data_IF_547800561505
#
_entry.id   IF_547800561505
#
_cell.length_a   1.000
_cell.length_b   1.000
_cell.length_c   1.000
_cell.angle_alpha   90.00
_cell.angle_beta   90.00
_cell.angle_gamma   90.00
#
_symmetry.space_group_name_H-M   'P 1'
#
loop_
_entity.id
_entity.type
_entity.pdbx_description
1 polymer ?
#
# COMPACT_ATOMS: atom_id res chain seq x y z
N UNK A 1 -22.44 -6.82 42.26
CA UNK A 1 -21.51 -7.54 41.40
C UNK A 1 -21.31 -6.73 40.46
N UNK A 2 -20.25 -5.77 40.76
CA UNK A 2 -19.84 -4.92 39.30
C UNK A 2 -19.45 -5.31 38.54
N UNK A 3 -19.79 -5.89 37.27
CA UNK A 3 -19.37 -6.40 36.01
C UNK A 3 -17.94 -4.89 35.05
N UNK A 4 -16.95 -5.24 35.38
CA UNK A 4 -15.87 -4.55 34.94
C UNK A 4 -16.14 -5.03 33.61
N UNK A 5 -16.36 -4.44 32.50
CA UNK A 5 -15.96 -4.96 30.55
C UNK A 5 -15.04 -4.32 30.60
N UNK A 6 -14.37 -5.57 30.55
CA UNK A 6 -12.44 -5.83 30.08
C UNK A 6 -12.90 -4.73 28.09
N UNK A 7 -12.64 -4.00 28.34
CA UNK A 7 -12.08 -3.08 27.31
C UNK A 7 -11.19 -4.11 26.47
N UNK A 8 -10.88 -5.33 25.78
CA UNK A 8 -10.10 -5.63 25.00
C UNK A 8 -9.30 -4.08 24.16
N UNK A 9 -7.72 -4.69 24.94
CA UNK A 9 -6.70 -3.79 24.25
C UNK A 9 -6.54 -4.19 22.81
N UNK A 10 -7.66 -3.72 21.99
CA UNK A 10 -7.20 -4.28 20.62
C UNK A 10 -5.67 -3.99 19.99
N UNK A 11 -5.39 -4.61 19.14
CA UNK A 11 -3.78 -4.02 18.72
C UNK A 11 -3.59 -2.85 17.98
N UNK A 12 -3.02 -2.06 18.23
CA UNK A 12 -2.50 -0.77 18.19
C UNK A 12 -1.59 -0.38 16.90
N UNK A 13 -2.45 0.51 16.17
CA UNK A 13 -1.24 1.23 14.94
C UNK A 13 -0.68 2.28 15.21
N UNK A 14 0.82 2.59 15.61
CA UNK A 14 1.86 3.50 15.76
C UNK A 14 0.92 4.21 14.97
N UNK A 15 1.06 6.01 15.81
CA UNK A 15 0.31 6.88 14.68
C UNK A 15 1.11 7.94 14.73
N UNK A 16 1.48 9.11 13.59
CA UNK A 16 2.41 10.30 14.02
C UNK A 16 1.61 11.12 13.39
N UNK A 17 2.29 12.50 12.83
CA UNK A 17 1.86 13.54 12.17
C UNK A 17 2.78 13.49 10.75
N UNK A 18 2.21 14.26 9.78
CA UNK A 18 3.50 14.84 9.05
C UNK A 18 4.36 15.78 9.57
N UNK A 19 5.85 15.24 9.22
CA UNK A 19 6.46 16.10 9.97
C UNK A 19 7.39 15.72 11.18
N UNK A 20 6.58 14.78 11.56
CA UNK A 20 7.42 13.97 12.88
C UNK A 20 8.75 13.37 12.28
N UNK A 21 9.17 13.00 13.11
CA UNK A 21 10.82 12.22 12.83
C UNK A 21 10.66 10.89 11.99
N UNK A 22 11.25 11.15 10.99
CA UNK A 22 11.62 9.67 10.42
C UNK A 22 11.85 8.24 11.10
N UNK A 23 13.11 8.61 11.73
CA UNK A 23 13.69 7.88 12.25
C UNK A 23 12.66 7.42 13.93
N UNK A 24 11.81 7.76 14.00
CA UNK A 24 10.29 6.77 15.17
C UNK A 24 9.39 6.63 14.01
N UNK A 25 9.04 7.22 13.18
CA UNK A 25 8.25 6.11 12.19
C UNK A 25 8.72 4.99 11.82
N UNK A 26 9.91 4.73 11.20
CA UNK A 26 11.02 3.54 10.67
C UNK A 26 10.99 2.73 11.74
N UNK A 27 11.09 3.20 13.14
CA UNK A 27 11.45 2.12 14.55
C UNK A 27 10.21 1.58 14.59
N UNK A 28 8.99 2.69 14.42
CA UNK A 28 7.42 1.55 14.52
C UNK A 28 7.81 0.78 13.26
N UNK A 29 7.70 0.48 12.25
CA UNK A 29 7.64 -0.03 11.06
C UNK A 29 8.51 -1.09 11.38
N UNK A 30 9.46 -1.09 12.03
CA UNK A 30 10.57 -2.41 12.91
C UNK A 30 9.68 -3.08 13.89
N UNK A 31 9.59 -2.49 14.67
CA UNK A 31 8.43 -2.91 15.65
C UNK A 31 7.01 -3.49 15.59
N UNK A 32 5.95 -2.70 15.12
CA UNK A 32 4.99 -2.95 15.04
C UNK A 32 4.43 -3.28 13.45
N UNK A 33 5.68 -3.22 12.44
CA UNK A 33 5.36 -3.71 10.98
C UNK A 33 4.26 -2.55 10.30
N UNK A 34 3.57 -1.99 10.69
CA UNK A 34 3.18 -0.62 10.52
C UNK A 34 2.94 0.61 10.90
N UNK A 35 2.86 1.60 10.09
CA UNK A 35 2.05 2.85 11.42
C UNK A 35 1.73 4.02 10.39
N UNK A 36 0.85 4.71 10.85
CA UNK A 36 -0.37 5.76 10.04
C UNK A 36 0.43 7.35 10.25
N UNK A 37 0.81 7.90 9.36
CA UNK A 37 1.16 8.95 9.44
C UNK A 37 -0.14 10.07 8.57
N UNK A 38 -0.57 11.13 9.55
CA UNK A 38 -1.97 12.07 9.67
C UNK A 38 -1.65 13.19 8.59
N UNK A 39 -2.45 13.40 7.96
CA UNK A 39 -1.85 14.86 6.88
C UNK A 39 -0.72 14.75 5.74
N UNK A 40 -0.18 13.91 5.56
CA UNK A 40 0.37 13.62 4.71
C UNK A 40 0.49 13.96 3.13
N UNK A 41 -0.78 13.60 2.73
CA UNK A 41 -1.55 14.80 1.56
C UNK A 41 -2.01 15.54 2.17
N UNK A 42 -2.12 16.62 1.10
CA UNK A 42 -3.17 17.91 0.67
C UNK A 42 -4.41 17.61 0.43
N UNK A 43 -5.42 18.74 0.78
CA UNK A 43 -6.97 18.44 -0.17
C UNK A 43 -6.38 18.64 -1.43
N UNK A 44 -5.66 19.66 -1.93
CA UNK A 44 -5.31 19.71 -3.33
C UNK A 44 -4.84 18.61 -4.45
N UNK A 45 -3.69 17.86 -3.68
CA UNK A 45 -3.08 16.81 -3.95
C UNK A 45 -4.25 15.71 -4.08
N UNK A 46 -5.31 15.36 -3.29
CA UNK A 46 -6.45 14.66 -3.11
C UNK A 46 -7.50 14.92 -4.35
N UNK A 47 -7.74 16.39 -4.39
CA UNK A 47 -9.17 16.59 -5.43
C UNK A 47 -8.34 16.11 -6.81
N UNK A 48 -7.01 16.65 -7.08
CA UNK A 48 -6.52 15.89 -8.31
C UNK A 48 -6.28 14.72 -9.06
N UNK A 49 -5.40 13.63 -7.57
CA UNK A 49 -5.88 12.67 -7.73
C UNK A 49 -7.39 11.85 -8.21
N UNK A 50 -8.50 12.47 -7.66
CA UNK A 50 -9.78 12.16 -7.57
C UNK A 50 -9.98 12.41 -9.54
N UNK A 51 -10.18 13.81 -9.67
CA UNK A 51 -10.02 14.13 -11.14
C UNK A 51 -9.65 13.55 -12.25
N UNK A 52 -8.18 13.07 -11.93
CA UNK A 52 -7.34 12.30 -13.08
C UNK A 52 -7.86 11.15 -13.33
N UNK A 53 -8.28 10.52 -12.52
CA UNK A 53 -8.19 9.30 -11.97
C UNK A 53 -10.07 8.43 -12.31
N UNK A 54 -10.91 9.80 -12.12
CA UNK A 54 -12.32 9.35 -12.48
C UNK A 54 -12.68 8.96 -13.25
N UNK A 55 -12.11 9.16 -15.08
CA UNK A 55 -12.63 8.53 -15.99
C UNK A 55 -12.19 6.70 -16.23
N UNK A 56 -11.51 6.64 -15.08
CA UNK A 56 -11.12 5.29 -15.42
C UNK A 56 -11.59 4.36 -14.38
N UNK A 57 -12.16 5.28 -13.22
CA UNK A 57 -12.81 4.73 -12.02
C UNK A 57 -14.15 4.97 -12.22
N UNK A 58 -15.13 5.05 -13.00
CA UNK A 58 -15.94 4.64 -13.76
C UNK A 58 -16.26 3.75 -14.46
N UNK A 59 -14.87 3.55 -15.56
CA UNK A 59 -15.23 2.72 -16.14
C UNK A 59 -14.90 1.12 -15.61
N UNK A 60 -14.07 1.29 -14.39
CA UNK A 60 -14.09 -0.13 -14.02
C UNK A 60 -14.67 -0.70 -13.56
N UNK A 61 -14.71 -2.20 -13.70
CA UNK A 61 -15.79 -2.83 -13.11
C UNK A 61 -15.91 -3.29 -12.08
N UNK A 62 -17.73 -3.45 -11.83
CA UNK A 62 -17.59 -3.92 -9.78
C UNK A 62 -18.41 -5.24 -10.47
N UNK A 63 -17.49 -6.37 -10.12
CA UNK A 63 -18.05 -7.30 -9.81
C UNK A 63 -18.56 -7.72 -8.72
N UNK A 64 -19.40 -8.63 -9.08
CA UNK A 64 -20.16 -9.66 -7.64
C UNK A 64 -19.22 -10.22 -6.73
N UNK A 65 -20.12 -10.03 -5.50
CA UNK A 65 -18.71 -11.06 -4.72
C UNK A 65 -18.03 -12.84 -4.50
N UNK A 66 -17.51 -13.14 -5.29
CA UNK A 66 -17.49 -15.04 -5.03
C UNK A 66 -16.22 -14.74 -3.65
N UNK A 67 -16.94 -15.52 -2.57
CA UNK A 67 -16.34 -15.52 -1.42
C UNK A 67 -14.68 -16.87 -1.68
N UNK A 68 -14.86 -17.07 -3.12
CA UNK A 68 -13.52 -17.89 -3.62
C UNK A 68 -12.65 -17.04 -3.85
N UNK A 69 -12.75 -16.16 -4.40
CA UNK A 69 -11.96 -15.07 -5.05
C UNK A 69 -10.82 -14.50 -3.94
N UNK A 70 -9.87 -14.38 -4.30
CA UNK A 70 -9.10 -13.72 -3.46
C UNK A 70 -9.01 -11.82 -2.95
N UNK A 71 -9.60 -11.19 -4.03
CA UNK A 71 -10.14 -9.92 -4.20
C UNK A 71 -11.26 -10.05 -3.90
N UNK A 72 -12.67 -8.80 -2.75
CA UNK A 72 -13.40 -9.20 -2.62
C UNK A 72 -14.72 -8.15 -4.01
N UNK A 73 -15.55 -9.01 -4.25
CA UNK A 73 -16.17 -8.51 -5.26
C UNK A 73 -16.90 -6.66 -4.53
N UNK A 74 -17.74 -6.09 -5.29
CA UNK A 74 -17.87 -4.78 -5.16
C UNK A 74 -17.29 -3.77 -4.69
N UNK A 75 -15.90 -3.98 -5.23
CA UNK A 75 -14.64 -3.50 -5.47
C UNK A 75 -14.39 -2.77 -6.60
N UNK A 76 -14.17 -1.34 -7.25
CA UNK A 76 -13.09 -0.78 -8.43
C UNK A 76 -11.97 -0.88 -7.91
N UNK A 77 -11.33 -1.40 -9.19
CA UNK A 77 -9.82 -1.10 -8.77
C UNK A 77 -9.60 -0.96 -10.19
N UNK A 78 -8.24 0.47 -10.43
CA UNK A 78 -7.64 0.94 -11.42
C UNK A 78 -6.25 1.27 -11.22
N UNK A 79 -5.39 -0.03 -11.75
CA UNK A 79 -3.89 0.26 -11.86
C UNK A 79 -3.41 1.36 -12.79
N UNK A 80 -2.15 1.32 -13.40
CA UNK A 80 -1.51 2.00 -14.32
C UNK A 80 -1.04 3.37 -13.70
N UNK A 81 -1.32 3.63 -12.25
CA UNK A 81 -1.55 4.69 -11.87
C UNK A 81 -0.17 5.77 -12.30
N UNK A 82 1.28 5.56 -12.56
CA UNK A 82 2.32 6.49 -12.38
C UNK A 82 1.52 6.79 -14.52
N UNK A 83 1.11 6.34 -15.33
CA UNK A 83 0.24 6.21 -16.56
C UNK A 83 -0.38 7.92 -16.53
N UNK A 84 -1.65 7.64 -15.36
CA UNK A 84 -2.70 7.65 -15.34
C UNK A 84 -3.10 9.32 -14.24
N UNK A 85 -1.74 9.23 -13.63
CA UNK A 85 -2.46 10.52 -12.46
C UNK A 85 -0.85 10.79 -12.33
N UNK A 86 -0.72 12.23 -12.46
CA UNK A 86 0.37 13.21 -12.18
C UNK A 86 0.58 13.22 -10.05
N UNK A 87 -0.86 13.69 -10.08
CA UNK A 87 -1.08 13.28 -8.36
C UNK A 87 -0.76 12.08 -7.85
N UNK A 88 -0.58 10.73 -8.40
CA UNK A 88 0.18 9.93 -7.86
C UNK A 88 1.73 9.62 -7.91
N UNK A 89 2.21 10.15 -8.94
CA UNK A 89 3.73 10.53 -9.02
C UNK A 89 4.14 11.49 -7.95
N UNK A 90 3.37 12.17 -7.63
CA UNK A 90 3.90 12.99 -6.34
C UNK A 90 3.76 11.93 -5.16
N UNK A 91 2.81 11.09 -4.89
CA UNK A 91 2.31 10.28 -4.19
C UNK A 91 3.81 9.03 -4.07
N UNK A 92 4.18 8.77 -4.85
CA UNK A 92 5.08 7.80 -5.35
C UNK A 92 6.49 7.89 -5.15
N UNK A 93 6.71 9.93 -5.42
CA UNK A 93 7.89 10.15 -4.55
C UNK A 93 7.60 10.61 -3.57
N UNK A 94 7.11 10.89 -2.60
CA UNK A 94 6.84 11.29 -1.45
C UNK A 94 7.78 11.14 -0.59
N UNK A 95 8.71 12.38 0.26
CA UNK A 95 9.81 11.99 0.74
C UNK A 95 9.67 11.15 1.65
N UNK A 96 8.52 10.76 2.83
CA UNK A 96 8.44 10.09 3.57
C UNK A 96 8.38 8.87 3.25
N UNK A 97 7.81 8.33 2.04
CA UNK A 97 7.93 6.90 1.73
C UNK A 97 9.28 6.75 1.04
N UNK A 98 10.14 7.66 0.07
CA UNK A 98 11.40 7.23 -0.23
C UNK A 98 12.33 7.28 1.54
N UNK A 99 12.01 7.97 2.09
CA UNK A 99 13.05 7.45 3.32
C UNK A 99 12.69 6.26 4.07
N UNK A 100 11.48 5.61 4.16
CA UNK A 100 10.88 4.48 5.18
C UNK A 100 11.59 3.31 3.85
N UNK A 101 10.90 3.86 2.65
CA UNK A 101 11.76 2.41 1.98
C UNK A 101 12.80 2.57 1.94
N UNK A 102 13.61 3.23 1.54
CA UNK A 102 14.94 3.06 1.77
C UNK A 102 15.78 2.54 3.10
N UNK A 103 15.02 2.81 4.17
CA UNK A 103 15.46 2.16 5.24
C UNK A 103 15.28 1.03 5.41
N UNK A 104 14.15 0.20 4.86
CA UNK A 104 13.43 -0.66 5.21
C UNK A 104 14.08 -2.07 4.17
N UNK A 105 14.38 -1.08 2.67
CA UNK A 105 14.68 -2.14 1.72
C UNK A 105 16.50 -1.83 1.55
N UNK A 106 17.20 -0.80 1.79
CA UNK A 106 17.69 -0.57 1.37
C UNK A 106 18.89 -1.63 2.10
N UNK A 107 18.57 -2.81 3.25
CA UNK A 107 19.71 -3.40 3.71
C UNK A 107 19.60 -4.25 2.69
N UNK A 108 18.74 -4.51 1.74
CA UNK A 108 18.24 -6.14 1.51
C UNK A 108 18.51 -5.88 -0.39
N UNK A 109 18.94 -4.61 -0.96
CA UNK A 109 19.13 -4.24 -2.34
C UNK A 109 19.77 -2.80 -2.41
N UNK A 110 20.69 -2.89 -3.63
CA UNK A 110 21.37 -1.55 -4.00
C UNK A 110 20.50 -0.60 -4.13
N UNK A 111 19.29 -0.72 -5.07
CA UNK A 111 18.18 0.04 -5.12
C UNK A 111 16.71 -0.73 -4.94
N UNK A 112 15.50 0.09 -4.09
CA UNK A 112 14.52 -0.22 -4.94
C UNK A 112 13.96 0.38 -5.62
N UNK A 113 12.28 -0.34 -5.95
CA UNK A 113 11.78 0.21 -7.69
C UNK A 113 10.32 0.42 -6.81
N UNK A 114 9.48 0.88 -7.51
CA UNK A 114 8.01 1.13 -7.69
C UNK A 114 7.56 -0.91 -7.67
N UNK A 115 6.82 -1.74 -7.18
CA UNK A 115 6.35 -2.48 -7.12
C UNK A 115 5.18 -2.66 -7.90
N UNK A 116 3.89 -2.34 -7.43
CA UNK A 116 2.61 -1.69 -7.71
C UNK A 116 1.65 -1.04 -7.73
N UNK A 117 0.54 -0.18 -8.49
CA UNK A 117 0.05 0.66 -7.93
C UNK A 117 -1.29 0.13 -8.35
N UNK A 118 -2.46 1.24 -7.22
CA UNK A 118 -3.62 0.90 -7.45
C UNK A 118 -4.76 1.77 -6.81
N UNK A 119 -5.65 2.36 -7.56
CA UNK A 119 -6.71 2.93 -7.06
C UNK A 119 -8.03 1.96 -6.81
N UNK A 120 -8.56 2.06 -5.59
CA UNK A 120 -9.27 1.47 -5.31
C UNK A 120 -10.43 2.21 -4.25
N UNK A 121 -11.84 1.74 -4.84
CA UNK A 121 -12.59 2.12 -4.63
C UNK A 121 -13.63 0.98 -3.42
N UNK A 122 -13.31 0.86 -2.55
CA UNK A 122 -14.33 -0.33 -1.57
C UNK A 122 -15.80 0.32 -1.50
N UNK A 123 -16.84 -0.56 -2.35
CA UNK A 123 -17.90 -0.30 -2.10
C UNK A 123 -19.05 -0.65 -0.52
N UNK A 124 -19.86 -0.22 -0.70
CA UNK A 124 -20.94 -1.23 0.12
C UNK A 124 -21.45 -2.66 0.05
N UNK A 125 -21.21 -2.70 1.19
CA UNK A 125 -21.31 -4.18 1.19
C UNK A 125 -20.49 -5.45 0.78
N UNK A 126 -19.30 -4.72 0.48
CA UNK A 126 -18.01 -5.33 -0.33
C UNK A 126 -17.62 -6.20 1.18
N UNK A 127 -17.05 -7.52 1.28
CA UNK A 127 -16.52 -8.50 2.38
C UNK A 127 -14.63 -7.68 2.55
N UNK A 128 -14.45 -8.46 3.67
CA UNK A 128 -13.23 -8.37 4.64
C UNK A 128 -12.62 -9.32 3.37
N UNK A 129 -11.66 -8.82 3.15
CA UNK A 129 -10.27 -9.47 1.95
C UNK A 129 -9.85 -10.53 3.12
N UNK A 130 -8.97 -11.60 2.29
CA UNK A 130 -8.60 -12.57 3.34
C UNK A 130 -7.13 -11.79 3.89
N UNK A 131 -6.68 -12.02 5.26
CA UNK A 131 -5.58 -11.71 5.55
C UNK A 131 -4.32 -12.14 4.34
N UNK A 132 -2.97 -11.59 4.35
CA UNK A 132 -2.27 -12.06 3.27
C UNK A 132 -0.87 -10.83 3.66
N UNK A 133 0.02 -11.18 2.87
CA UNK A 133 1.12 -10.50 2.89
C UNK A 133 1.56 -10.09 1.42
N UNK A 134 1.89 -8.96 1.48
CA UNK A 134 2.71 -8.49 -0.34
C UNK A 134 3.81 -9.24 -0.54
N UNK A 135 4.10 -10.03 0.36
CA UNK A 135 5.49 -10.63 -0.42
C UNK A 135 5.46 -11.77 -0.31
N UNK A 136 3.80 -12.56 -0.61
CA UNK A 136 3.33 -13.80 -0.94
C UNK A 136 3.69 -14.10 -2.27
N UNK A 137 3.40 -13.55 -3.27
CA UNK A 137 3.90 -13.67 -4.48
C UNK A 137 5.75 -14.87 -4.81
N UNK A 138 6.86 -13.89 -3.78
CA UNK A 138 7.88 -14.86 -3.30
C UNK A 138 8.24 -15.57 -2.63
N UNK A 139 7.49 -16.39 -2.86
CA UNK A 139 7.79 -18.05 -1.60
C UNK A 139 8.61 -18.62 -1.85
N UNK A 140 10.29 -18.23 -2.50
CA UNK A 140 11.19 -18.72 -2.32
C UNK A 140 11.95 -18.49 -1.10
N UNK A 141 11.51 -17.66 -0.11
CA UNK A 141 12.24 -17.07 0.96
C UNK A 141 10.90 -17.47 1.71
N UNK A 142 11.97 -18.40 3.26
CA UNK A 142 10.95 -18.67 4.11
C UNK A 142 10.66 -17.47 4.67
N UNK A 143 9.07 -17.77 5.78
CA UNK A 143 8.62 -17.01 6.73
C UNK A 143 9.26 -16.88 7.87
N UNK A 144 9.66 -15.84 8.57
CA UNK A 144 9.62 -14.55 8.41
C UNK A 144 10.88 -14.37 6.90
N UNK A 145 10.56 -13.46 6.20
CA UNK A 145 11.47 -13.38 5.10
C UNK A 145 12.06 -11.85 5.38
N UNK A 146 13.36 -11.65 4.66
CA UNK A 146 14.24 -10.12 4.75
C UNK A 146 12.66 -9.07 4.17
N UNK A 147 12.66 -7.86 4.54
CA UNK A 147 11.92 -7.00 3.97
C UNK A 147 12.20 -6.69 2.90
N UNK A 148 11.29 -7.42 1.75
CA UNK A 148 11.26 -7.51 0.04
C UNK A 148 10.41 -6.51 -0.11
N UNK A 149 9.54 -5.89 0.16
CA UNK A 149 8.06 -4.77 -0.10
C UNK A 149 8.02 -4.08 1.32
N UNK A 150 7.97 -2.64 1.04
CA UNK A 150 7.03 -1.53 1.39
C UNK A 150 5.89 -1.38 1.00
N UNK A 151 4.50 -1.08 1.61
CA UNK A 151 3.47 -0.85 0.82
C UNK A 151 2.90 0.40 1.93
N UNK A 152 1.75 1.08 1.03
CA UNK A 152 1.28 2.37 1.43
C UNK A 152 0.40 2.47 0.55
N UNK A 153 -1.42 2.74 2.12
CA UNK A 153 -2.49 3.27 1.18
C UNK A 153 -2.71 4.33 2.04
N UNK A 154 -2.56 5.33 1.07
CA UNK A 154 -3.31 6.59 1.43
C UNK A 154 -4.59 6.71 0.82
N UNK A 155 -5.10 7.06 1.89
CA UNK A 155 -6.45 7.41 2.20
C UNK A 155 -7.08 9.02 1.33
N UNK A 156 -7.83 8.68 0.18
CA UNK A 156 -8.42 9.78 -0.43
C UNK A 156 -9.21 10.44 0.13
N UNK A 157 -10.58 9.60 1.15
CA UNK A 157 -11.14 9.92 1.49
C UNK A 157 -11.23 8.96 3.00
N UNK A 158 -12.14 9.43 4.20
CA UNK A 158 -11.72 9.03 5.31
C UNK A 158 -11.60 7.45 5.38
N UNK A 159 -11.11 6.52 6.44
CA UNK A 159 -11.00 5.26 6.73
C UNK A 159 -11.54 5.12 8.15
N UNK A 160 -12.59 4.59 8.08
CA UNK A 160 -13.26 4.11 9.40
C UNK A 160 -13.76 2.71 9.17
N UNK A 161 -13.79 2.32 11.09
CA UNK A 161 -14.16 0.97 10.64
C UNK A 161 -15.53 0.41 9.81
N UNK A 162 -16.62 1.59 9.60
CA UNK A 162 -17.87 1.16 9.26
C UNK A 162 -17.81 0.87 7.32
N UNK A 163 -16.60 1.77 6.82
CA UNK A 163 -16.46 1.89 5.37
C UNK A 163 -15.27 0.82 4.82
N UNK A 164 -14.41 0.12 6.32
CA UNK A 164 -13.64 -0.88 5.83
C UNK A 164 -12.79 -0.71 5.95
N UNK A 165 -11.64 0.90 6.87
CA UNK A 165 -10.68 0.49 6.84
C UNK A 165 -9.32 -0.62 6.71
N UNK A 166 -8.52 -0.17 6.52
CA UNK A 166 -7.98 -1.61 5.96
C UNK A 166 -7.03 -2.58 7.87
N UNK A 167 -7.33 -3.43 7.41
CA UNK A 167 -6.99 -4.64 8.83
C UNK A 167 -5.73 -5.12 8.51
N UNK A 168 -4.78 -4.69 9.70
CA UNK A 168 -3.53 -5.01 9.86
C UNK A 168 -3.45 -5.87 11.01
N UNK A 169 -2.17 -6.36 11.41
CA UNK A 169 -1.90 -7.13 12.46
C UNK A 169 -0.38 -6.59 12.90
N UNK A 170 -0.67 -6.28 13.68
CA UNK A 170 0.43 -5.18 14.22
C UNK A 170 1.62 -6.63 14.62
N UNK A 171 3.20 -6.38 14.17
CA UNK A 171 3.64 -7.43 14.75
C UNK A 171 3.67 -8.65 13.96
N UNK A 172 2.85 -8.58 13.35
CA UNK A 172 2.73 -10.50 12.60
C UNK A 172 3.76 -10.42 11.24
N UNK A 173 4.77 -9.35 11.13
CA UNK A 173 5.89 -10.06 9.91
C UNK A 173 6.75 -10.72 10.21
N UNK A 174 6.77 -10.95 12.04
CA UNK A 174 7.71 -11.63 12.47
C UNK A 174 7.20 -13.68 13.09
N UNK A 175 5.91 -13.47 12.28
CA UNK A 175 5.22 -15.02 12.91
C UNK A 175 5.69 -15.66 11.80
N UNK A 176 6.04 -17.53 12.44
CA UNK A 176 6.32 -18.24 11.26
C UNK A 176 5.19 -18.83 10.56
N UNK A 177 5.35 -19.59 9.69
CA UNK A 177 4.33 -20.00 8.83
C UNK A 177 3.00 -20.26 8.98
N UNK A 178 1.97 -20.49 8.75
CA UNK A 178 0.87 -21.03 9.56
C UNK A 178 0.45 -20.26 10.49
N UNK A 179 0.52 -19.27 11.08
CA UNK A 179 -0.16 -18.48 12.59
C UNK A 179 -1.14 -18.55 11.96
N UNK A 180 -2.37 -18.45 12.34
CA UNK A 180 -3.79 -17.37 12.11
C UNK A 180 -3.81 -16.51 13.23
N UNK A 181 -4.36 -15.45 12.62
CA UNK A 181 -4.35 -13.87 13.34
C UNK A 181 -5.76 -13.98 14.25
N UNK A 182 -5.98 -13.74 15.07
CA UNK A 182 -6.92 -14.21 16.85
C UNK A 182 -8.11 -12.35 16.53
N UNK A 183 -8.70 -12.82 16.30
CA UNK A 183 -9.96 -10.89 16.04
C UNK A 183 -9.38 -9.95 16.83
N UNK A 184 -8.88 -10.37 18.00
CA UNK A 184 -8.19 -9.43 18.59
C UNK A 184 -6.86 -8.98 18.44
N UNK A 185 -6.52 -9.56 17.53
CA UNK A 185 -4.71 -8.90 16.91
C UNK A 185 -4.95 -8.10 16.04
N UNK A 186 -5.99 -8.09 15.18
CA UNK A 186 -6.47 -7.77 13.91
C UNK A 186 -6.75 -6.11 14.00
N UNK A 187 -6.23 -5.23 13.72
CA UNK A 187 -6.42 -3.84 13.81
C UNK A 187 -6.99 -3.18 12.48
N UNK A 188 -8.01 -1.96 12.83
CA UNK A 188 -8.59 -1.22 11.80
C UNK A 188 -7.76 -0.15 11.61
N UNK A 189 -6.99 0.56 10.21
CA UNK A 189 -6.71 1.49 10.20
C UNK A 189 -7.50 2.64 9.75
N UNK A 190 -8.08 3.11 10.99
CA UNK A 190 -9.25 4.27 10.66
C UNK A 190 -8.29 5.83 11.11
N UNK A 191 -8.46 6.69 9.90
CA UNK A 191 -7.35 7.09 9.62
C UNK A 191 -8.54 8.67 8.88
N UNK A 192 -8.05 9.97 8.92
CA UNK A 192 -8.71 11.16 7.96
C UNK A 192 -7.97 10.99 7.34
N UNK A 193 -9.17 11.55 5.77
CA UNK A 193 -8.65 11.54 4.54
C UNK A 193 -7.31 12.39 4.47
N UNK A 194 -6.23 11.93 3.44
CA UNK A 194 -4.70 12.59 3.59
C UNK A 194 -4.18 11.90 3.88
N UNK A 195 -4.30 10.98 4.99
CA UNK A 195 -3.47 10.55 5.77
C UNK A 195 -2.84 8.97 4.60
N UNK A 196 -1.68 8.52 5.19
CA UNK A 196 -1.56 7.13 4.56
C UNK A 196 -0.71 6.49 5.98
N UNK A 197 -1.38 4.64 5.94
CA UNK A 197 -0.90 3.45 6.53
C UNK A 197 0.04 2.98 5.55
N UNK A 198 1.60 2.92 6.22
CA UNK A 198 2.38 2.23 5.94
C UNK A 198 2.64 0.70 6.23
N UNK A 199 3.32 -0.34 5.45
CA UNK A 199 3.17 -1.29 6.65
C UNK A 199 4.64 -2.30 5.44
N UNK A 200 5.42 -2.91 6.31
CA UNK A 200 6.68 -4.18 5.54
C UNK A 200 5.59 -5.13 5.00
N UNK A 201 6.29 -6.09 3.99
CA UNK A 201 5.72 -6.47 3.38
C UNK A 201 5.19 -8.05 3.86
N UNK A 202 6.03 -8.05 5.18
CA UNK A 202 5.70 -9.56 6.02
C UNK A 202 4.58 -9.29 6.74
N UNK A 203 3.63 -8.05 6.98
CA UNK A 203 3.06 -7.86 7.85
C UNK A 203 1.39 -8.58 7.35
N UNK A 204 1.04 -9.27 8.23
CA UNK A 204 -0.76 -10.03 8.00
C UNK A 204 -1.67 -8.33 7.46
N UNK A 205 -2.15 -8.26 6.05
CA UNK A 205 -3.01 -7.24 5.62
C UNK A 205 -4.20 -7.41 4.99
N UNK A 206 -5.26 -6.79 4.82
CA UNK A 206 -6.35 -6.92 4.17
C UNK A 206 -7.30 -5.97 3.86
N UNK A 207 -7.94 -5.43 2.64
CA UNK A 207 -9.19 -4.64 2.75
C UNK A 207 -9.99 -5.29 3.64
N UNK A 208 -10.79 -4.19 4.84
CA UNK A 208 -11.96 -4.31 5.82
C UNK A 208 -13.20 -4.71 5.05
N UNK A 209 -14.28 -5.09 5.39
CA UNK A 209 -16.01 -5.33 5.17
C UNK A 209 -16.15 -3.51 5.39
N UNK A 210 -16.97 -3.26 4.10
CA UNK A 210 -17.81 -1.95 4.23
C UNK A 210 -19.08 -2.14 4.35
N UNK A 211 -19.57 -2.27 5.63
CA UNK A 211 -21.11 -1.75 5.95
C UNK A 211 -21.66 -0.36 6.29
N UNK A 212 -21.31 0.51 5.48
CA UNK A 212 -21.59 1.70 5.79
C UNK A 212 -22.57 1.67 4.14
N UNK A 213 -22.89 2.90 3.54
CA UNK A 213 -23.41 3.15 2.40
C UNK A 213 -22.74 4.58 1.50
N UNK A 214 -21.32 4.22 1.83
CA UNK A 214 -20.61 4.95 1.61
C UNK A 214 -18.99 4.34 0.80
N UNK A 215 -18.73 4.37 -0.48
CA UNK A 215 -17.53 4.90 -0.84
C UNK A 215 -15.90 4.61 -0.29
N UNK A 216 -15.20 3.72 -0.30
CA UNK A 216 -14.12 4.10 0.75
C UNK A 216 -12.73 3.85 -0.71
N UNK A 217 -12.13 5.36 -0.50
CA UNK A 217 -11.16 5.21 -1.73
C UNK A 217 -9.93 5.62 -1.30
N UNK A 218 -9.17 4.69 -1.72
CA UNK A 218 -7.68 4.49 -1.27
C UNK A 218 -7.15 4.48 -2.55
N UNK A 219 -5.72 4.54 -2.51
CA UNK A 219 -4.08 4.49 -3.61
C UNK A 219 -3.56 3.38 -2.76
N UNK A 220 -3.07 2.70 -2.90
CA UNK A 220 -2.11 1.60 -2.61
C UNK A 220 -0.71 1.75 -4.03
N UNK A 221 0.20 2.28 -2.83
CA UNK A 221 1.61 2.26 -3.89
C UNK A 221 2.62 0.84 -2.77
N UNK A 222 3.08 0.00 -3.90
CA UNK A 222 4.27 -0.90 -3.28
C UNK A 222 5.04 -0.45 -4.04
N UNK A 223 6.13 -0.71 -3.12
CA UNK A 223 7.49 -0.69 -3.48
C UNK A 223 8.61 -1.75 -3.13
N UNK A 224 9.73 -2.66 -3.98
CA UNK A 224 9.90 -3.90 -3.43
C UNK A 224 11.71 -3.37 -4.06
N UNK A 225 12.53 -4.27 -3.43
CA UNK A 225 13.67 -4.73 -4.03
C UNK A 225 14.08 -4.45 -5.46
N UNK A 226 14.96 -4.09 -6.04
CA UNK A 226 15.15 -3.61 -7.17
C UNK A 226 15.39 -4.62 -8.17
N UNK A 227 16.02 -6.21 -7.39
CA UNK A 227 16.37 -7.32 -8.34
C UNK A 227 15.21 -8.16 -8.35
N UNK A 228 13.84 -7.50 -7.35
CA UNK A 228 12.88 -8.63 -7.21
C UNK A 228 11.63 -8.16 -8.52
N UNK A 229 11.40 -9.04 -9.55
CA UNK A 229 10.46 -8.54 -10.28
C UNK A 229 9.13 -7.80 -10.14
N UNK A 230 8.31 -6.95 -10.68
CA UNK A 230 7.60 -6.12 -10.32
C UNK A 230 6.05 -6.97 -10.49
N UNK A 231 5.30 -6.72 -9.42
CA UNK A 231 4.28 -6.83 -10.10
C UNK A 231 3.00 -6.74 -10.74
N UNK A 232 3.69 -5.26 -10.82
CA UNK A 232 2.71 -4.59 -12.06
C UNK A 232 4.10 -3.94 -13.29
N UNK A 233 3.71 -4.47 -14.24
CA UNK A 233 4.65 -4.64 -15.54
C UNK A 233 4.70 -2.77 -15.96
N UNK A 234 5.58 -1.47 -15.38
CA UNK A 234 5.42 -0.67 -15.74
C UNK A 234 5.69 0.05 -17.05
N UNK A 235 6.95 -1.15 -17.86
CA UNK A 235 7.23 -0.80 -19.31
C UNK A 235 6.26 -1.16 -20.04
N UNK A 236 4.90 -1.94 -19.64
CA UNK A 236 3.91 -1.94 -20.64
C UNK A 236 2.83 -1.01 -20.71
N UNK A 237 2.80 -0.21 -19.32
CA UNK A 237 1.45 0.33 -18.73
C UNK A 237 1.71 1.85 -19.84
N UNK A 238 3.01 2.51 -19.63
CA UNK A 238 3.23 3.58 -19.96
C UNK A 238 3.36 3.72 -21.76
N UNK A 239 3.48 4.47 -22.55
CA UNK A 239 3.96 5.05 -23.65
C UNK A 239 5.27 5.36 -23.84
N UNK A 240 6.57 5.03 -24.31
CA UNK A 240 7.74 5.53 -24.63
C UNK A 240 8.10 6.78 -24.74
N UNK A 241 7.26 7.30 -25.17
CA UNK A 241 7.24 8.68 -25.83
C UNK A 241 7.10 9.40 -24.01
N UNK A 242 6.29 8.80 -23.06
CA UNK A 242 6.17 9.42 -21.96
C UNK A 242 7.21 9.08 -20.69
N UNK A 243 7.43 8.05 -20.93
CA UNK A 243 8.71 7.26 -20.22
C UNK A 243 9.98 8.64 -20.22
N UNK A 244 9.75 8.85 -21.29
CA UNK A 244 11.02 9.88 -21.79
C UNK A 244 11.02 11.12 -20.84
N UNK A 245 9.70 11.43 -20.90
CA UNK A 245 9.00 12.63 -20.05
C UNK A 245 9.29 12.71 -18.79
N UNK A 246 9.57 11.77 -17.71
CA UNK A 246 9.45 11.17 -16.48
C UNK A 246 10.48 11.98 -15.90
N UNK A 247 10.61 12.54 -14.88
CA UNK A 247 11.33 12.83 -14.17
C UNK A 247 12.81 11.89 -13.48
N UNK A 248 13.80 11.92 -13.71
CA UNK A 248 14.81 11.12 -13.51
C UNK A 248 14.65 10.35 -12.74
N UNK A 249 14.36 10.86 -11.49
CA UNK A 249 13.94 10.12 -10.29
C UNK A 249 12.88 9.38 -10.37
N UNK A 250 12.13 9.66 -10.92
CA UNK A 250 10.45 8.91 -10.54
C UNK A 250 10.83 7.85 -11.93
N UNK A 251 11.18 8.10 -12.94
CA UNK A 251 11.42 6.91 -13.78
C UNK A 251 12.75 5.99 -13.48
N UNK A 252 13.69 6.52 -12.39
CA UNK A 252 14.24 5.24 -11.63
C UNK A 252 13.44 4.48 -10.68
N UNK A 253 12.89 4.92 -10.43
CA UNK A 253 12.13 4.82 -9.23
C UNK A 253 10.92 3.95 -9.61
N UNK A 254 10.51 4.02 -10.75
CA UNK A 254 9.21 3.37 -11.48
C UNK A 254 9.87 2.21 -12.00
N UNK A 255 11.26 1.59 -11.84
CA UNK A 255 11.78 0.98 -12.75
C UNK A 255 12.57 0.94 -13.83
N UNK A 256 12.49 1.62 -14.85
CA UNK A 256 12.60 2.11 -16.03
C UNK A 256 14.20 2.22 -16.27
N UNK A 257 14.82 1.99 -15.19
CA UNK A 257 16.51 1.78 -15.09
C UNK A 257 17.02 0.37 -14.83
N UNK A 258 18.33 0.10 -14.79
CA UNK A 258 18.87 -1.16 -14.66
C UNK A 258 18.95 -1.25 -12.83
N UNK A 259 19.11 -2.16 -12.62
CA UNK A 259 19.70 -2.93 -11.57
C UNK A 259 20.64 -3.59 -11.16
N UNK A 260 21.87 -3.37 -11.07
CA UNK A 260 23.23 -3.58 -11.03
C UNK A 260 23.07 -4.13 -12.38
N UNK A 261 23.30 -5.63 -12.46
CA UNK A 261 23.08 -6.62 -14.32
C UNK A 261 21.76 -7.15 -14.64
N UNK A 262 20.90 -6.49 -14.07
CA UNK A 262 18.95 -6.61 -14.13
C UNK A 262 18.72 -5.63 -14.95
N UNK A 263 17.54 -6.25 -15.59
CA UNK A 263 16.70 -5.24 -16.64
C UNK A 263 17.31 -4.62 -17.47
N UNK A 264 18.84 -5.05 -17.85
CA UNK A 264 19.53 -4.57 -19.16
C UNK A 264 18.92 -4.26 -20.55
N UNK A 265 19.42 -2.60 -20.82
CA UNK A 265 18.74 -2.50 -22.29
C UNK A 265 19.60 -1.50 -22.45
N UNK A 266 19.51 -1.28 -24.14
CA UNK A 266 20.46 -0.40 -24.38
C UNK A 266 20.25 1.10 -24.67
N UNK A 267 20.43 1.91 -23.38
CA UNK A 267 20.58 3.59 -23.41
C UNK A 267 20.35 3.98 -24.11
N UNK A 268 20.91 4.06 -25.87
CA UNK A 268 21.26 4.45 -26.77
C UNK A 268 19.75 4.84 -27.82
N UNK A 269 18.64 3.61 -27.41
CA UNK A 269 17.42 3.35 -28.40
C UNK A 269 16.59 4.26 -27.24
#
# INVERSE_FOLDING_TARGET
>A
MASTLAQSAHANIPTFAAGDPVEEMAAALDDAGCAIITGAMSEETRGRIKAELQPFMEKAAIQQDDPEAFYPGLTRRVTALVARSHGVRELVMHPTSIDLTEHHLGPNCEQFQLHATAALEVGPGARTQVLHREEDPFNFFELPRPNLVVATMWAVNDFTMANGATCVVPGSHRWSAGRVAKEEEIARAEMPAGSVLFWVGGLLHGAGENISDKWRYGVILTYSCGWLRQEENQYLDMPRDEIANLDPALRKTAGFTMHGALGFYDPSL
#
